data_IF_306210204629
#
_entry.id   IF_306210204629
#
_cell.length_a   1.000
_cell.length_b   1.000
_cell.length_c   1.000
_cell.angle_alpha   90.00
_cell.angle_beta   90.00
_cell.angle_gamma   90.00
#
_symmetry.space_group_name_H-M   'P 1'
#
loop_
_entity.id
_entity.type
_entity.pdbx_description
1 polymer ?
#
# COMPACT_ATOMS: atom_id res chain seq x y z
N UNK A 1 67.29 29.22 -17.12
CA UNK A 1 67.76 27.65 -17.40
C UNK A 1 67.50 27.59 -15.54
N UNK A 2 67.02 26.86 -15.11
CA UNK A 2 66.50 26.40 -13.78
C UNK A 2 65.34 24.95 -14.00
N UNK A 3 66.27 23.89 -13.59
CA UNK A 3 65.90 22.22 -14.13
C UNK A 3 64.74 21.83 -13.29
N UNK A 4 63.52 21.03 -14.33
CA UNK A 4 62.28 20.69 -13.73
C UNK A 4 62.52 19.36 -12.51
N UNK A 5 63.44 19.49 -12.20
CA UNK A 5 63.93 18.14 -11.25
C UNK A 5 63.66 17.78 -10.04
N UNK A 6 63.17 19.15 -9.50
CA UNK A 6 63.06 18.87 -7.64
C UNK A 6 61.88 18.23 -7.65
N UNK A 7 61.83 16.98 -7.14
CA UNK A 7 60.97 16.21 -6.61
C UNK A 7 61.06 16.63 -5.03
N UNK A 8 59.52 17.07 -4.17
CA UNK A 8 59.32 17.08 -2.87
C UNK A 8 59.03 15.69 -2.88
N UNK A 9 60.04 15.20 -2.03
CA UNK A 9 59.82 13.72 -1.21
C UNK A 9 58.28 14.48 -0.03
N UNK A 10 57.08 13.69 -0.25
CA UNK A 10 56.54 13.68 0.23
C UNK A 10 56.18 12.28 1.26
N UNK A 11 57.13 12.11 2.48
CA UNK A 11 57.28 10.97 2.89
C UNK A 11 55.59 10.76 3.74
N UNK A 12 54.48 9.80 2.62
CA UNK A 12 53.26 9.12 3.00
C UNK A 12 53.38 8.57 3.74
N UNK A 13 53.14 8.19 5.21
CA UNK A 13 52.69 7.02 6.14
C UNK A 13 52.24 5.83 5.89
N UNK A 14 52.95 4.80 5.27
CA UNK A 14 51.92 3.47 5.16
C UNK A 14 50.93 2.67 5.92
N UNK A 15 49.69 2.62 5.50
CA UNK A 15 48.49 2.31 5.79
C UNK A 15 48.46 1.33 6.41
N UNK A 16 47.39 0.30 7.05
CA UNK A 16 47.53 -0.53 8.24
C UNK A 16 47.70 -1.75 7.31
N UNK A 17 48.57 -2.82 6.95
CA UNK A 17 48.97 -4.29 6.67
C UNK A 17 47.96 -4.69 6.73
N UNK A 18 46.94 -5.26 5.71
CA UNK A 18 45.50 -5.80 5.35
C UNK A 18 46.04 -7.19 6.44
N UNK A 19 45.24 -7.74 7.09
CA UNK A 19 45.05 -9.32 7.57
C UNK A 19 44.81 -10.15 6.55
N UNK A 20 45.75 -11.02 6.13
CA UNK A 20 45.30 -12.08 5.32
C UNK A 20 43.96 -12.68 5.98
N UNK A 21 43.10 -12.52 4.84
CA UNK A 21 41.83 -13.28 3.94
C UNK A 21 42.15 -15.17 4.13
N UNK A 22 41.25 -15.95 4.85
CA UNK A 22 41.39 -17.02 4.95
C UNK A 22 41.55 -17.47 3.76
N UNK A 23 42.03 -18.37 3.29
CA UNK A 23 41.72 -19.62 1.84
C UNK A 23 40.54 -20.64 1.96
N UNK A 24 39.24 -19.77 1.78
CA UNK A 24 38.47 -20.38 1.66
C UNK A 24 38.64 -21.70 0.71
N UNK A 25 39.46 -22.16 -0.05
CA UNK A 25 39.52 -23.75 -0.56
C UNK A 25 39.61 -24.73 0.35
N UNK A 26 40.46 -24.45 1.45
CA UNK A 26 40.56 -25.63 2.57
C UNK A 26 39.12 -25.53 3.46
N UNK A 27 38.12 -25.32 3.13
CA UNK A 27 37.05 -25.68 4.07
C UNK A 27 36.33 -26.81 2.85
N UNK A 28 36.70 -27.84 3.37
CA UNK A 28 35.82 -29.34 3.01
C UNK A 28 34.32 -29.36 4.21
N UNK A 29 33.81 -29.41 3.47
CA UNK A 29 31.96 -29.47 4.02
C UNK A 29 32.34 -31.03 3.91
N UNK A 30 31.82 -31.34 5.40
CA UNK A 30 31.36 -33.40 5.90
C UNK A 30 30.24 -33.04 5.43
N UNK A 31 29.30 -33.94 4.79
CA UNK A 31 28.27 -34.65 4.52
C UNK A 31 27.79 -34.86 6.13
N UNK A 32 26.19 -34.41 6.21
CA UNK A 32 25.41 -34.65 7.44
C UNK A 32 25.33 -36.42 7.15
N UNK A 33 25.76 -36.95 9.00
CA UNK A 33 25.41 -38.03 8.79
C UNK A 33 24.49 -39.11 8.50
N UNK A 34 23.48 -38.01 8.33
CA UNK A 34 22.05 -39.02 7.71
C UNK A 34 22.10 -38.73 6.43
N UNK A 35 22.01 -39.75 5.37
CA UNK A 35 21.92 -40.11 4.31
C UNK A 35 20.60 -39.20 3.79
N UNK A 36 20.45 -38.51 2.70
CA UNK A 36 19.36 -37.63 1.88
C UNK A 36 18.41 -39.17 1.97
N UNK A 37 17.01 -38.65 2.18
CA UNK A 37 16.15 -39.96 2.50
C UNK A 37 15.47 -39.69 0.53
N UNK A 38 15.46 -40.17 0.27
CA UNK A 38 15.14 -40.87 -0.90
C UNK A 38 13.79 -40.43 -1.30
N UNK A 39 13.53 -39.71 -1.77
CA UNK A 39 12.47 -39.26 -2.66
C UNK A 39 11.52 -40.16 -4.20
N UNK A 40 11.09 -40.60 -3.85
CA UNK A 40 10.58 -41.96 -4.95
C UNK A 40 10.28 -40.51 -6.39
N UNK A 41 10.99 -41.36 -6.88
CA UNK A 41 10.65 -40.68 -8.56
C UNK A 41 9.45 -40.39 -8.85
N UNK A 42 8.95 -39.58 -9.57
CA UNK A 42 7.12 -39.49 -9.93
C UNK A 42 6.96 -40.34 -11.12
N UNK A 43 5.85 -41.29 -11.39
CA UNK A 43 5.56 -42.21 -12.32
C UNK A 43 5.48 -41.32 -13.66
N UNK A 44 5.99 -41.80 -14.63
CA UNK A 44 5.54 -41.58 -15.63
C UNK A 44 3.52 -41.01 -16.43
N UNK A 45 3.11 -40.14 -16.32
CA UNK A 45 1.79 -40.23 -16.58
C UNK A 45 1.45 -40.66 -18.28
N UNK A 46 0.28 -41.74 -17.99
CA UNK A 46 0.31 -42.53 -19.66
C UNK A 46 0.03 -41.88 -20.75
N UNK A 47 0.29 -42.26 -21.38
CA UNK A 47 0.32 -41.73 -23.21
C UNK A 47 -1.39 -41.25 -23.63
N UNK A 48 -1.44 -40.08 -23.81
CA UNK A 48 -3.29 -39.75 -23.96
C UNK A 48 -3.27 -40.22 -25.58
N UNK A 49 -2.35 -40.83 -25.83
CA UNK A 49 -3.26 -41.58 -27.41
C UNK A 49 -4.05 -43.11 -26.97
N UNK A 50 -4.67 -43.39 -25.80
CA UNK A 50 -5.46 -44.47 -25.58
C UNK A 50 -6.18 -44.20 -25.50
N UNK A 51 -7.40 -43.31 -25.48
CA UNK A 51 -8.69 -43.52 -25.35
C UNK A 51 -9.44 -42.88 -27.07
N UNK A 52 -9.61 -43.77 -27.34
CA UNK A 52 -10.66 -43.54 -28.58
C UNK A 52 -11.49 -44.79 -28.20
N UNK A 53 -13.12 -44.56 -27.96
CA UNK A 53 -13.94 -45.41 -28.18
C UNK A 53 -14.62 -45.45 -29.54
N UNK A 54 -14.62 -46.76 -30.13
CA UNK A 54 -15.23 -47.17 -31.06
C UNK A 54 -16.13 -47.23 -31.15
N UNK A 55 -16.51 -46.50 -32.57
CA UNK A 55 -18.06 -45.77 -33.11
C UNK A 55 -19.50 -47.00 -32.92
N UNK A 56 -20.56 -46.19 -33.00
CA UNK A 56 -21.80 -46.38 -32.83
C UNK A 56 -22.49 -45.92 -34.08
N UNK A 57 -22.61 -46.59 -35.38
CA UNK A 57 -23.28 -46.27 -36.04
C UNK A 57 -25.30 -45.70 -35.80
N UNK A 58 -25.69 -44.75 -36.08
CA UNK A 58 -26.95 -44.78 -36.30
C UNK A 58 -27.49 -43.27 -37.50
N UNK A 59 -28.43 -44.41 -38.42
CA UNK A 59 -29.19 -43.68 -39.52
C UNK A 59 -29.49 -42.40 -39.75
N UNK A 60 -29.34 -42.42 -40.96
CA UNK A 60 -30.10 -40.94 -41.45
C UNK A 60 -31.07 -40.95 -41.62
N UNK A 61 -32.10 -40.03 -41.61
CA UNK A 61 -33.01 -39.62 -42.27
C UNK A 61 -33.45 -37.93 -42.84
N UNK A 62 -33.32 -38.18 -43.88
CA UNK A 62 -33.80 -36.51 -44.55
C UNK A 62 -34.91 -36.08 -43.80
N UNK A 63 -35.14 -34.64 -43.58
CA UNK A 63 -36.66 -33.77 -43.67
C UNK A 63 -36.72 -32.61 -43.28
N UNK A 64 -37.33 -32.00 -43.91
CA UNK A 64 -38.10 -30.73 -43.61
C UNK A 64 -37.61 -29.59 -43.41
N UNK A 65 -37.46 -28.42 -43.92
CA UNK A 65 -37.74 -27.07 -43.81
C UNK A 65 -39.10 -26.81 -42.94
N UNK A 66 -38.83 -25.82 -41.81
CA UNK A 66 -39.56 -24.96 -41.29
C UNK A 66 -39.31 -24.14 -40.25
N UNK A 67 -39.15 -22.53 -40.57
CA UNK A 67 -38.91 -21.73 -39.89
C UNK A 67 -39.21 -21.51 -38.23
N UNK A 68 -38.57 -21.40 -37.68
CA UNK A 68 -38.80 -21.32 -35.89
C UNK A 68 -38.77 -19.48 -36.11
N UNK A 69 -40.27 -18.75 -35.11
CA UNK A 69 -40.34 -17.27 -35.14
C UNK A 69 -39.20 -17.20 -34.75
N UNK A 70 -38.69 -15.59 -35.05
CA UNK A 70 -38.04 -14.25 -34.24
C UNK A 70 -38.47 -14.25 -32.96
N UNK A 71 -37.66 -14.73 -31.92
CA UNK A 71 -37.55 -14.42 -30.26
C UNK A 71 -36.82 -12.99 -30.55
N UNK A 72 -38.24 -11.88 -30.62
CA UNK A 72 -38.00 -10.74 -30.16
C UNK A 72 -37.28 -10.51 -28.70
N UNK A 73 -36.28 -10.08 -28.56
CA UNK A 73 -35.11 -10.10 -27.28
C UNK A 73 -36.14 -8.47 -27.03
N UNK A 74 -37.00 -8.80 -26.34
CA UNK A 74 -37.32 -8.04 -25.46
C UNK A 74 -36.25 -7.98 -23.89
N UNK A 75 -34.90 -7.30 -24.35
CA UNK A 75 -34.02 -6.84 -23.27
C UNK A 75 -34.93 -5.84 -22.11
N UNK A 76 -35.93 -6.33 -21.47
CA UNK A 76 -36.70 -5.53 -20.14
C UNK A 76 -35.67 -5.22 -19.81
N UNK A 77 -35.73 -3.49 -18.78
CA UNK A 77 -34.24 -3.21 -18.29
C UNK A 77 -34.33 -4.02 -17.43
N UNK A 78 -33.37 -4.54 -17.20
CA UNK A 78 -32.65 -4.98 -16.02
C UNK A 78 -32.30 -3.49 -15.48
N UNK A 79 -32.83 -3.52 -14.42
CA UNK A 79 -32.85 -2.16 -13.26
C UNK A 79 -31.33 -2.09 -12.61
N UNK A 80 -30.13 -0.90 -13.29
CA UNK A 80 -29.25 -0.78 -12.79
C UNK A 80 -29.38 -1.12 -11.34
N UNK A 81 -28.47 -2.60 -11.07
CA UNK A 81 -28.23 -3.36 -10.06
C UNK A 81 -27.05 -2.25 -9.71
N UNK A 82 -27.30 -1.41 -8.21
CA UNK A 82 -26.89 -0.64 -7.65
C UNK A 82 -25.36 -1.75 -6.97
N UNK A 83 -24.41 -1.51 -8.07
CA UNK A 83 -23.52 -2.23 -7.28
C UNK A 83 -22.98 -2.08 -5.59
N UNK A 84 -22.76 -4.11 -4.91
CA UNK A 84 -22.73 -3.19 -3.63
C UNK A 84 -21.18 -2.01 -3.06
N UNK A 85 -21.57 -1.40 -2.20
CA UNK A 85 -20.64 -0.74 -1.88
C UNK A 85 -18.97 -1.26 -1.30
N UNK A 86 -18.12 -0.93 -1.25
CA UNK A 86 -17.09 -1.72 -1.23
C UNK A 86 -16.65 -1.66 0.41
N UNK A 87 -16.79 -2.66 1.15
CA UNK A 87 -16.38 -3.36 2.14
C UNK A 87 -15.54 -2.25 3.39
N UNK A 88 -14.71 -1.83 2.74
CA UNK A 88 -13.83 -1.09 3.42
C UNK A 88 -14.38 0.39 3.70
N UNK A 89 -15.51 0.59 2.97
CA UNK A 89 -16.32 1.82 2.97
C UNK A 89 -17.46 1.56 4.12
N UNK A 90 -18.03 0.22 4.51
CA UNK A 90 -19.69 0.36 5.09
C UNK A 90 -19.63 1.03 6.42
N UNK A 91 -18.45 1.21 6.84
CA UNK A 91 -18.00 2.10 8.48
C UNK A 91 -17.49 3.77 8.40
N UNK A 92 -17.53 4.12 7.04
CA UNK A 92 -17.13 5.01 6.35
C UNK A 92 -18.45 6.33 6.23
N UNK A 93 -18.42 7.48 7.18
CA UNK A 93 -19.25 8.59 7.22
C UNK A 93 -18.89 9.39 6.01
N UNK A 94 -17.70 10.12 6.34
CA UNK A 94 -17.16 10.93 5.37
C UNK A 94 -16.06 10.70 4.78
N UNK A 95 -15.93 11.90 3.49
CA UNK A 95 -14.47 11.49 2.83
C UNK A 95 -14.23 13.10 2.38
N UNK A 96 -12.80 13.17 2.50
CA UNK A 96 -12.25 14.43 1.68
C UNK A 96 -12.00 14.16 -0.21
N UNK A 97 -12.07 15.29 -0.77
CA UNK A 97 -11.93 15.26 -2.43
C UNK A 97 -10.34 15.47 -2.13
N UNK A 98 -9.61 14.54 -3.63
CA UNK A 98 -8.80 14.45 -3.99
C UNK A 98 -8.22 15.24 -5.34
N UNK A 99 -9.75 14.62 -6.69
CA UNK A 99 -9.68 15.35 -7.55
C UNK A 99 -10.88 14.96 -8.05
N UNK A 100 -11.62 15.89 -8.94
CA UNK A 100 -13.08 16.02 -9.38
C UNK A 100 -12.83 16.17 -10.92
N UNK A 101 -13.13 15.17 -11.70
CA UNK A 101 -13.71 15.52 -13.23
C UNK A 101 -14.50 15.82 -13.88
N UNK A 102 -15.05 16.98 -13.68
CA UNK A 102 -16.59 17.65 -14.42
C UNK A 102 -16.90 17.06 -15.87
N UNK A 103 -15.92 16.66 -16.05
CA UNK A 103 -16.52 15.78 -17.76
C UNK A 103 -17.35 14.74 -17.42
N UNK A 104 -16.36 13.81 -16.34
CA UNK A 104 -17.33 12.25 -16.03
C UNK A 104 -18.35 12.17 -14.57
N UNK A 105 -18.24 13.43 -13.99
CA UNK A 105 -19.47 13.62 -13.24
C UNK A 105 -18.46 12.73 -12.38
N UNK A 106 -17.00 12.19 -11.85
CA UNK A 106 -16.58 11.60 -10.93
C UNK A 106 -15.73 12.39 -10.00
N UNK A 107 -15.74 12.26 -9.10
CA UNK A 107 -14.49 12.45 -7.82
C UNK A 107 -13.77 11.49 -7.66
N UNK A 108 -12.70 11.61 -7.08
CA UNK A 108 -11.61 10.54 -6.73
C UNK A 108 -11.98 11.17 -4.66
N UNK A 109 -12.26 10.19 -3.88
CA UNK A 109 -12.29 10.78 -2.55
C UNK A 109 -11.50 10.06 -1.48
N UNK A 110 -11.36 10.60 0.06
CA UNK A 110 -10.35 10.02 0.67
C UNK A 110 -11.09 9.74 1.74
N UNK A 111 -11.41 8.80 2.44
CA UNK A 111 -12.53 8.50 3.56
C UNK A 111 -11.44 8.56 4.46
N UNK A 112 -12.40 9.43 5.84
CA UNK A 112 -11.68 9.91 6.82
C UNK A 112 -11.16 8.92 8.08
N UNK A 113 -11.44 7.98 8.02
CA UNK A 113 -11.44 6.81 9.30
C UNK A 113 -10.38 6.13 8.76
N UNK A 114 -10.28 5.75 7.65
CA UNK A 114 -9.32 4.22 7.02
C UNK A 114 -8.36 4.92 6.11
N UNK A 115 -8.35 6.06 5.56
CA UNK A 115 -7.79 6.51 4.66
C UNK A 115 -8.09 5.72 3.26
N UNK A 116 -9.19 5.09 3.10
CA UNK A 116 -10.04 4.11 1.62
C UNK A 116 -9.54 5.24 0.71
N UNK A 117 -9.73 4.68 -0.28
CA UNK A 117 -9.88 6.03 -1.29
C UNK A 117 -10.93 5.16 -2.45
N UNK A 118 -11.97 5.96 -2.54
CA UNK A 118 -13.24 5.65 -3.33
C UNK A 118 -12.99 6.76 -4.15
N UNK A 119 -14.08 5.88 -5.43
CA UNK A 119 -14.44 6.66 -6.56
C UNK A 119 -15.70 6.95 -6.28
N UNK A 120 -16.20 8.42 -6.39
CA UNK A 120 -18.09 8.85 -5.95
C UNK A 120 -18.30 9.72 -7.76
N UNK A 121 -19.29 9.14 -7.95
CA UNK A 121 -20.27 10.38 -8.75
C UNK A 121 -21.13 11.39 -7.94
N UNK A 122 -20.78 12.36 -8.48
CA UNK A 122 -21.37 13.92 -8.38
C UNK A 122 -22.64 13.81 -8.72
N UNK A 123 -23.66 14.26 -7.88
CA UNK A 123 -24.76 14.93 -8.71
C UNK A 123 -24.85 16.00 -9.39
N UNK A 124 -24.34 16.80 -9.41
CA UNK A 124 -23.73 17.85 -10.00
C UNK A 124 -22.69 17.75 -10.99
N UNK A 125 -22.78 19.24 -11.94
CA UNK A 125 -21.64 19.00 -13.20
C UNK A 125 -20.56 20.58 -12.48
N UNK A 126 -20.82 21.02 -11.22
CA UNK A 126 -20.35 21.69 -10.67
C UNK A 126 -18.74 21.08 -10.01
N UNK A 127 -17.87 22.17 -10.21
CA UNK A 127 -16.66 22.00 -9.51
C UNK A 127 -16.59 21.75 -7.94
N UNK A 128 -16.33 20.82 -7.29
CA UNK A 128 -15.76 20.37 -5.71
C UNK A 128 -14.83 20.85 -5.73
N UNK A 129 -14.57 21.49 -4.68
CA UNK A 129 -13.24 21.55 -3.60
C UNK A 129 -12.22 20.84 -3.04
N UNK A 130 -11.13 20.86 -3.66
CA UNK A 130 -10.29 20.11 -3.15
C UNK A 130 -10.37 20.38 -1.47
N UNK A 131 -9.95 18.92 -1.09
CA UNK A 131 -10.06 18.84 0.22
C UNK A 131 -11.27 18.77 1.08
N UNK A 132 -12.43 19.53 0.40
CA UNK A 132 -13.48 19.36 0.59
C UNK A 132 -14.76 18.40 1.66
N UNK A 133 -14.85 18.23 2.28
CA UNK A 133 -15.17 17.21 2.94
C UNK A 133 -16.93 16.76 2.53
N UNK A 134 -16.86 15.65 2.36
CA UNK A 134 -17.90 15.00 1.58
C UNK A 134 -18.88 14.11 2.84
N UNK A 135 -20.18 13.78 2.74
CA UNK A 135 -20.86 12.72 3.34
C UNK A 135 -21.21 11.58 2.56
N UNK A 136 -20.81 10.66 2.92
CA UNK A 136 -20.59 9.46 2.18
C UNK A 136 -21.14 8.19 3.15
N UNK A 137 -21.77 8.73 4.01
CA UNK A 137 -22.25 7.39 4.89
C UNK A 137 -23.90 6.46 4.23
N UNK A 138 -24.30 5.84 4.70
CA UNK A 138 -25.82 5.05 4.32
C UNK A 138 -26.96 5.57 4.48
N UNK A 139 -26.68 6.97 4.56
CA UNK A 139 -28.20 7.79 4.57
C UNK A 139 -27.85 8.76 3.46
N UNK A 140 -29.03 8.59 2.66
CA UNK A 140 -28.75 9.18 1.03
C UNK A 140 -29.13 10.51 1.22
N UNK A 141 -29.97 10.54 1.85
CA UNK A 141 -30.79 12.18 2.28
C UNK A 141 -30.12 13.31 2.54
N UNK A 142 -28.50 12.46 3.13
CA UNK A 142 -27.92 13.09 3.51
C UNK A 142 -26.58 13.61 2.83
N UNK A 143 -26.36 12.74 1.98
CA UNK A 143 -25.20 13.29 0.60
C UNK A 143 -25.57 14.47 -0.41
N UNK A 144 -25.52 15.09 -0.19
CA UNK A 144 -25.67 16.38 -0.91
C UNK A 144 -25.05 16.40 -2.44
N UNK A 145 -23.69 16.40 -2.33
CA UNK A 145 -23.07 15.86 -3.31
C UNK A 145 -22.93 14.96 -3.80
N UNK A 146 -23.01 14.44 -3.36
CA UNK A 146 -22.74 12.59 -3.84
C UNK A 146 -24.02 11.66 -4.53
N UNK A 147 -23.65 11.43 -5.63
CA UNK A 147 -24.85 10.60 -6.11
C UNK A 147 -25.15 8.86 -5.50
N UNK A 148 -23.95 8.27 -5.95
CA UNK A 148 -23.68 6.96 -5.79
C UNK A 148 -22.07 6.48 -5.87
N UNK A 149 -21.71 5.91 -5.05
CA UNK A 149 -20.46 5.67 -4.74
C UNK A 149 -20.07 4.39 -5.68
N UNK A 150 -18.95 4.41 -6.79
CA UNK A 150 -18.28 3.34 -7.82
C UNK A 150 -17.85 2.23 -7.65
N UNK A 151 -16.65 2.49 -6.68
CA UNK A 151 -16.17 1.53 -5.94
C UNK A 151 -15.04 2.33 -5.19
N UNK A 152 -13.91 1.26 -5.27
CA UNK A 152 -12.30 1.67 -4.69
C UNK A 152 -11.69 2.27 -5.93
N UNK A 153 -10.82 3.54 -5.61
CA UNK A 153 -9.82 3.75 -6.15
C UNK A 153 -8.43 3.25 -6.24
N UNK A 154 -7.86 3.10 -7.47
CA UNK A 154 -6.54 2.89 -7.13
C UNK A 154 -5.08 3.89 -7.13
N UNK A 155 -4.51 3.73 -6.49
CA UNK A 155 -3.44 5.08 -6.16
C UNK A 155 -2.88 5.45 -7.78
N UNK A 156 -2.39 3.91 -8.56
CA UNK A 156 -1.92 4.51 -9.60
C UNK A 156 -2.52 4.87 -10.61
N UNK A 157 -4.35 4.94 -10.66
CA UNK A 157 -4.77 5.13 -11.54
C UNK A 157 -5.49 6.83 -11.13
N UNK A 158 -4.87 7.59 -10.01
CA UNK A 158 -4.87 8.95 -9.81
C UNK A 158 -4.26 9.63 -10.72
N UNK A 159 -4.51 11.04 -10.79
CA UNK A 159 -3.81 12.19 -11.64
C UNK A 159 -2.88 12.42 -11.14
N UNK A 160 -1.54 12.75 -11.81
CA UNK A 160 -0.41 13.44 -11.31
C UNK A 160 -0.55 14.17 -10.44
N UNK A 161 -1.20 14.94 -10.46
CA UNK A 161 -1.76 16.90 -9.38
C UNK A 161 -2.05 15.58 -8.17
N UNK A 162 -3.55 14.82 -7.79
CA UNK A 162 -4.00 14.29 -6.68
C UNK A 162 -3.09 13.32 -6.18
N UNK A 163 -2.04 12.90 -7.12
CA UNK A 163 -0.77 11.89 -6.33
C UNK A 163 0.06 13.22 -5.60
N UNK A 164 0.39 14.34 -6.26
CA UNK A 164 0.89 15.46 -5.44
C UNK A 164 0.36 16.12 -4.27
N UNK A 165 -1.24 15.87 -4.34
CA UNK A 165 -1.75 16.83 -2.97
C UNK A 165 -1.99 16.10 -1.98
N UNK A 166 -2.10 14.51 -2.19
CA UNK A 166 -2.50 13.06 -1.20
C UNK A 166 -0.84 13.62 -0.02
N UNK A 167 -0.29 13.10 -0.48
CA UNK A 167 0.39 13.86 1.04
C UNK A 167 0.22 15.34 2.06
N UNK A 168 -0.11 15.79 1.44
CA UNK A 168 -0.75 17.24 2.40
C UNK A 168 -2.07 16.90 2.78
N UNK A 169 -3.08 15.79 1.87
CA UNK A 169 -3.77 15.32 2.86
C UNK A 169 -3.86 14.10 3.67
N UNK A 170 -3.18 13.21 3.31
CA UNK A 170 -3.22 12.76 4.78
C UNK A 170 -2.45 13.22 6.00
N UNK A 171 -1.83 14.10 5.86
CA UNK A 171 -0.61 15.04 6.97
C UNK A 171 -1.95 15.47 7.73
N UNK A 172 -2.95 16.15 6.73
CA UNK A 172 -4.15 17.05 8.14
C UNK A 172 -5.04 16.17 8.37
N UNK A 173 -5.28 14.85 7.72
CA UNK A 173 -5.81 13.89 8.72
C UNK A 173 -5.09 13.28 9.94
N UNK A 174 -3.52 12.68 9.49
CA UNK A 174 -2.83 13.06 10.83
C UNK A 174 -2.87 14.18 11.88
N UNK A 175 -2.84 14.72 11.40
CA UNK A 175 -3.24 16.28 12.51
C UNK A 175 -4.12 16.08 12.83
N UNK A 176 -5.18 16.44 12.35
CA UNK A 176 -6.46 15.75 13.50
C UNK A 176 -6.64 15.07 13.81
N UNK A 177 -6.00 14.21 13.83
CA UNK A 177 -5.95 12.72 14.92
C UNK A 177 -4.95 12.87 15.23
N UNK A 178 -4.08 13.64 15.70
CA UNK A 178 -2.59 13.70 16.42
C UNK A 178 -2.70 12.94 17.51
N UNK A 179 -3.69 12.92 18.86
CA UNK A 179 -3.74 12.54 19.69
C UNK A 179 -3.99 10.85 19.70
N UNK A 180 -4.50 10.33 18.84
CA UNK A 180 -4.68 8.90 18.46
C UNK A 180 -3.44 8.20 17.83
N UNK A 181 -2.45 9.44 17.41
CA UNK A 181 -1.10 8.82 16.33
C UNK A 181 -0.03 8.81 17.72
N UNK A 182 -0.37 9.98 18.79
CA UNK A 182 0.64 9.89 19.55
C UNK A 182 0.74 9.10 20.82
N UNK A 183 -1.21 8.19 20.68
CA UNK A 183 -0.98 7.03 22.03
C UNK A 183 -0.70 5.81 21.15
N UNK A 184 -1.21 5.44 19.85
CA UNK A 184 -1.51 4.37 19.32
C UNK A 184 0.30 4.07 18.90
N UNK A 185 0.88 4.91 18.04
CA UNK A 185 2.48 4.79 17.64
C UNK A 185 3.56 4.91 18.09
N UNK A 186 3.55 6.42 18.55
CA UNK A 186 4.65 7.40 18.87
C UNK A 186 5.07 6.78 20.44
N UNK A 187 4.01 6.77 21.94
CA UNK A 187 4.15 6.13 23.02
C UNK A 187 4.40 4.70 22.54
N UNK A 188 3.47 3.91 22.40
CA UNK A 188 3.54 2.66 21.95
C UNK A 188 4.84 1.86 21.20
N UNK A 189 5.87 2.85 20.36
CA UNK A 189 6.65 1.99 20.00
C UNK A 189 7.77 1.56 20.69
N UNK A 190 8.28 0.65 19.77
CA UNK A 190 9.11 -0.19 20.88
C UNK A 190 10.28 -0.93 20.09
N UNK A 191 11.06 -1.55 20.53
CA UNK A 191 12.16 -2.61 19.47
C UNK A 191 11.70 -3.94 19.02
N UNK A 192 11.34 -3.72 17.43
CA UNK A 192 10.78 -5.08 16.42
C UNK A 192 11.96 -6.30 16.54
N UNK A 193 13.24 -5.90 16.44
CA UNK A 193 14.09 -6.63 16.54
C UNK A 193 15.05 -6.20 17.46
N UNK A 194 16.13 -7.52 17.74
CA UNK A 194 17.74 -6.48 18.53
C UNK A 194 18.14 -5.27 17.53
N UNK A 195 18.34 -5.61 15.92
CA UNK A 195 18.61 -4.56 15.39
C UNK A 195 17.71 -3.15 14.83
N UNK A 196 16.30 -3.29 15.01
CA UNK A 196 15.67 -2.41 14.73
C UNK A 196 14.48 -1.78 15.44
N UNK A 197 14.34 -0.34 15.80
CA UNK A 197 13.16 0.41 16.31
C UNK A 197 11.79 0.53 15.61
N UNK A 198 10.50 0.24 15.79
CA UNK A 198 9.54 0.69 15.42
C UNK A 198 9.25 1.82 14.54
N UNK A 199 10.19 3.11 15.26
CA UNK A 199 10.39 4.31 14.88
C UNK A 199 11.34 4.35 12.97
N UNK A 200 12.03 2.99 13.27
CA UNK A 200 12.62 3.31 11.81
C UNK A 200 12.06 2.66 10.78
N UNK A 201 10.60 2.56 10.73
CA UNK A 201 9.51 2.33 9.73
C UNK A 201 9.12 4.13 9.35
N UNK A 202 9.12 4.99 9.73
CA UNK A 202 8.99 5.95 9.17
C UNK A 202 9.97 6.45 7.91
N UNK A 203 9.95 7.28 7.05
CA UNK A 203 10.41 7.46 6.07
C UNK A 203 12.04 8.25 6.71
N UNK A 204 12.93 8.69 6.34
CA UNK A 204 13.96 9.47 6.70
C UNK A 204 14.24 9.47 8.69
N UNK A 205 13.95 8.53 9.01
CA UNK A 205 14.43 8.02 10.63
C UNK A 205 15.01 6.70 10.44
N UNK A 206 16.12 7.14 10.44
CA UNK A 206 17.28 6.01 10.67
C UNK A 206 17.89 5.71 12.13
N UNK A 207 18.23 4.40 12.98
CA UNK A 207 19.15 4.22 13.77
C UNK A 207 19.11 5.04 14.83
N UNK A 208 19.75 6.37 14.22
CA UNK A 208 20.42 7.71 14.93
C UNK A 208 19.27 8.73 15.62
N UNK A 209 18.35 8.53 14.82
CA UNK A 209 16.89 9.61 15.05
C UNK A 209 15.86 8.52 16.00
N UNK A 210 15.82 7.91 14.97
CA UNK A 210 15.21 6.76 16.51
C UNK A 210 15.59 6.24 17.43
N UNK A 211 16.81 6.11 17.97
CA UNK A 211 17.39 6.48 19.40
C UNK A 211 17.13 7.42 19.87
N UNK A 212 17.08 8.88 19.75
CA UNK A 212 17.34 10.23 19.83
C UNK A 212 15.62 10.31 20.12
N UNK A 213 14.66 9.87 19.33
CA UNK A 213 13.09 9.90 19.75
C UNK A 213 13.17 9.40 21.10
N UNK A 214 13.04 7.90 21.29
CA UNK A 214 13.32 6.92 22.59
C UNK A 214 13.74 8.09 23.55
N UNK A 215 15.23 8.33 23.50
CA UNK A 215 15.93 8.94 24.69
C UNK A 215 14.80 10.31 25.20
N UNK A 216 13.74 10.92 23.97
CA UNK A 216 12.64 11.92 23.90
C UNK A 216 11.73 11.67 24.87
N UNK A 217 11.51 10.18 24.64
CA UNK A 217 10.19 9.68 25.28
C UNK A 217 10.72 9.54 26.40
N UNK A 218 11.52 8.57 27.10
CA UNK A 218 12.33 8.44 28.30
C UNK A 218 12.40 9.51 29.08
N UNK A 219 12.94 10.37 28.83
CA UNK A 219 12.71 11.80 29.48
C UNK A 219 11.34 12.16 29.94
N UNK A 220 10.24 12.31 29.44
CA UNK A 220 9.20 12.54 29.77
C UNK A 220 8.29 11.91 30.30
N UNK A 221 8.43 10.52 29.57
CA UNK A 221 7.69 8.96 30.00
C UNK A 221 6.75 8.87 28.86
N UNK A 222 6.53 9.84 28.93
CA UNK A 222 5.00 10.02 27.63
C UNK A 222 4.92 10.85 27.03
N UNK A 223 4.70 11.62 25.26
CA UNK A 223 4.32 12.55 24.75
C UNK A 223 2.78 12.95 24.93
N UNK A 224 2.62 14.05 25.41
CA UNK A 224 1.59 14.36 25.86
C UNK A 224 0.53 14.91 24.69
N UNK A 225 1.59 15.29 23.38
CA UNK A 225 1.07 16.26 21.83
C UNK A 225 2.20 15.68 21.13
N UNK A 226 1.25 15.68 19.79
CA UNK A 226 2.34 15.75 18.36
C UNK A 226 3.31 17.05 18.97
N UNK A 227 2.73 18.08 19.08
CA UNK A 227 3.95 19.35 19.53
C UNK A 227 4.41 19.24 20.07
N UNK A 228 4.42 18.49 21.34
CA UNK A 228 5.70 18.13 22.28
C UNK A 228 6.57 17.50 21.61
N UNK A 229 6.00 15.70 20.83
CA UNK A 229 7.16 15.03 20.11
C UNK A 229 8.00 15.95 19.13
N UNK A 230 6.81 16.71 18.81
CA UNK A 230 8.13 17.30 17.36
C UNK A 230 8.98 18.28 18.03
N UNK A 231 9.11 19.36 19.26
CA UNK A 231 9.81 19.71 19.72
C UNK A 231 11.08 19.04 20.39
N UNK A 232 10.59 17.92 21.18
CA UNK A 232 11.92 17.38 22.25
C UNK A 232 12.53 16.22 21.07
N UNK A 233 11.93 15.76 20.11
CA UNK A 233 12.34 14.46 19.13
C UNK A 233 12.91 15.72 18.37
N UNK A 234 12.74 17.04 17.80
CA UNK A 234 13.15 17.81 16.21
C UNK A 234 13.23 17.34 15.36
N UNK A 235 11.73 16.28 14.96
CA UNK A 235 10.96 15.84 13.70
C UNK A 235 9.80 16.36 14.02
N UNK A 236 9.08 15.91 12.37
CA UNK A 236 7.65 16.33 12.35
C UNK A 236 7.22 15.05 11.93
N UNK A 237 6.65 14.69 13.68
CA UNK A 237 5.61 13.42 13.41
C UNK A 237 4.57 13.21 12.59
N UNK A 238 3.74 14.32 12.30
CA UNK A 238 3.03 14.00 11.13
C UNK A 238 3.05 13.87 9.84
N UNK A 239 4.01 14.34 9.22
CA UNK A 239 4.20 14.52 8.02
C UNK A 239 5.00 13.28 7.67
N UNK A 240 5.69 12.73 8.64
CA UNK A 240 6.80 11.43 8.64
C UNK A 240 6.04 10.25 8.62
N UNK A 241 4.35 10.40 9.16
CA UNK A 241 3.67 9.16 9.03
C UNK A 241 3.01 8.78 8.20
N UNK A 242 2.50 10.14 7.81
CA UNK A 242 1.87 10.67 6.31
C UNK A 242 2.57 9.98 5.33
N UNK A 243 3.74 10.45 5.27
CA UNK A 243 4.54 9.81 4.06
C UNK A 243 4.78 8.24 4.15
N UNK A 244 4.77 7.73 5.45
CA UNK A 244 4.92 6.22 5.34
C UNK A 244 3.28 5.57 5.09
N UNK A 245 2.29 6.55 5.40
CA UNK A 245 1.19 5.88 4.68
C UNK A 245 1.49 5.75 3.36
N UNK A 246 1.89 6.82 2.81
CA UNK A 246 1.53 6.76 1.28
C UNK A 246 2.64 5.93 0.77
N UNK A 247 3.80 5.62 1.20
CA UNK A 247 4.82 4.79 0.07
C UNK A 247 3.85 3.57 1.20
N UNK A 248 3.52 3.00 1.82
CA UNK A 248 2.74 1.89 2.35
C UNK A 248 1.55 1.25 1.01
N UNK A 249 0.83 2.80 0.69
CA UNK A 249 -0.32 3.37 -0.23
C UNK A 249 0.04 2.37 -1.51
N UNK A 250 1.39 2.76 -1.75
CA UNK A 250 2.02 2.38 -3.22
C UNK A 250 2.76 1.28 -3.51
N UNK A 251 3.19 1.02 -2.29
CA UNK A 251 3.71 -0.12 -1.87
C UNK A 251 3.20 -1.08 -0.84
N UNK A 252 2.67 -2.44 -1.64
CA UNK A 252 1.75 -3.48 -0.98
C UNK A 252 2.57 -4.49 -0.50
N UNK A 253 3.90 -4.56 -0.83
CA UNK A 253 4.44 -5.36 -0.02
C UNK A 253 5.52 -4.91 1.29
N UNK A 254 5.91 -3.52 0.94
CA UNK A 254 6.04 -2.74 2.19
C UNK A 254 5.49 -3.55 4.22
N UNK A 255 6.52 -4.49 4.41
CA UNK A 255 6.26 -4.87 5.77
C UNK A 255 7.31 -4.52 6.75
N UNK A 256 6.65 -4.38 8.38
CA UNK A 256 5.11 -4.23 8.90
C UNK A 256 4.47 -2.73 8.47
N UNK A 257 3.46 -3.42 8.20
CA UNK A 257 2.17 -1.84 7.46
C UNK A 257 1.58 -1.12 9.34
N UNK A 258 1.87 0.19 9.36
CA UNK A 258 1.25 0.87 10.15
C UNK A 258 0.07 1.08 9.67
N UNK A 259 -0.67 1.34 8.64
CA UNK A 259 -2.09 1.32 7.58
C UNK A 259 -2.64 0.17 8.58
N UNK A 260 -2.24 -0.79 8.49
CA UNK A 260 -3.03 -2.18 9.38
C UNK A 260 -3.03 -1.91 10.65
N UNK A 261 -1.98 -1.43 11.73
CA UNK A 261 -1.66 -1.10 12.69
C UNK A 261 -2.73 0.05 13.09
N UNK A 262 -2.82 0.76 12.63
CA UNK A 262 -3.20 2.07 13.11
C UNK A 262 -4.67 2.75 12.50
N UNK A 263 -5.08 1.94 11.37
CA UNK A 263 -6.43 2.36 10.68
C UNK A 263 -7.43 1.31 10.48
N UNK A 264 -8.60 1.69 11.29
CA UNK A 264 -9.35 2.91 11.16
C UNK A 264 -9.03 3.81 12.14
N UNK A 265 -9.29 4.82 12.33
CA UNK A 265 -8.96 5.62 13.65
C UNK A 265 -10.79 6.08 14.24
N UNK A 266 -10.71 4.72 15.44
CA UNK A 266 -12.13 4.92 16.20
C UNK A 266 -11.80 6.15 16.85
N UNK A 267 -12.51 6.84 16.75
CA UNK A 267 -12.87 8.61 17.65
C UNK A 267 -14.12 8.23 18.72
#
# INVERSE_FOLDING_TARGET
MSDPRRRRQIKTPSGPRKKATPDLSKYKMQPPRTGRPEVPKPQPKPDPSQQRPRGGQRDGKRGGQRGGPRRQNNRGQQGRQQRPEPEALKNETWARILEHDSKSSVATAMAEKSLALCRIKTKGSEALVLNQRLYIGKDQSKRTEVASILGMAHFDKMSNMARQDLPSLVQMFVEEHAQYFVDEFYNKAGPMSLKQHSYELLPDVGPVKARNMVKARDQVGVFASMDELNALAKIKGAELLAQRFIEEMEDKTLVPRLTQLLLPVEA
#
